data_IF_172400193078
#
_entry.id   IF_172400193078
#
_cell.length_a   1.000
_cell.length_b   1.000
_cell.length_c   1.000
_cell.angle_alpha   90.00
_cell.angle_beta   90.00
_cell.angle_gamma   90.00
#
_symmetry.space_group_name_H-M   'P 1'
#
loop_
_entity.id
_entity.type
_entity.pdbx_description
1 polymer ?
#
# COMPACT_ATOMS: atom_id res chain seq x y z
N UNK A 1 17.09 -18.53 6.23
CA UNK A 1 17.03 -17.37 5.79
C UNK A 1 15.25 -16.81 5.44
N UNK A 2 14.55 -15.28 5.48
CA UNK A 2 13.44 -14.99 4.51
C UNK A 2 13.63 -13.73 3.63
N UNK A 3 13.72 -13.97 2.21
CA UNK A 3 13.80 -13.73 1.18
C UNK A 3 12.47 -12.55 0.71
N UNK A 4 12.39 -11.41 0.96
CA UNK A 4 11.53 -10.53 0.65
C UNK A 4 11.82 -9.77 -1.12
N UNK A 5 10.76 -9.69 -1.56
CA UNK A 5 11.36 -9.07 -3.24
C UNK A 5 10.31 -8.24 -3.43
N UNK A 6 10.67 -6.75 -3.42
CA UNK A 6 9.54 -6.19 -3.66
C UNK A 6 10.00 -5.78 -5.44
N UNK A 7 8.59 -6.02 -6.49
CA UNK A 7 8.60 -6.23 -7.87
C UNK A 7 7.87 -5.10 -8.09
N UNK A 8 9.40 -3.37 -8.70
CA UNK A 8 8.35 -2.56 -8.98
C UNK A 8 8.76 -2.61 -10.39
N UNK A 9 7.68 -1.76 -11.14
CA UNK A 9 8.01 -1.38 -12.72
C UNK A 9 9.77 -1.23 -13.50
N UNK A 10 10.20 -0.65 -12.44
CA UNK A 10 11.86 0.35 -12.92
C UNK A 10 12.65 -0.76 -12.74
N UNK A 11 12.74 -1.37 -10.98
CA UNK A 11 13.70 -2.04 -10.18
C UNK A 11 12.87 -2.90 -9.35
N UNK A 12 13.37 -3.95 -9.69
CA UNK A 12 13.35 -5.35 -8.21
C UNK A 12 14.52 -5.73 -7.03
N UNK A 13 14.08 -5.31 -5.95
CA UNK A 13 14.71 -4.83 -4.96
C UNK A 13 14.50 -6.54 -3.77
N UNK A 14 15.59 -7.15 -3.98
CA UNK A 14 15.45 -8.01 -2.97
C UNK A 14 16.06 -7.65 -1.53
N UNK A 15 15.92 -8.45 -0.68
CA UNK A 15 16.34 -8.13 1.07
C UNK A 15 16.05 -9.40 1.90
N UNK A 16 17.29 -9.84 2.82
CA UNK A 16 17.19 -11.09 3.31
C UNK A 16 16.71 -10.48 4.81
N UNK A 17 16.10 -11.58 5.52
CA UNK A 17 16.08 -10.89 6.81
C UNK A 17 16.21 -12.28 7.93
N UNK A 18 16.55 -12.15 9.42
CA UNK A 18 16.23 -13.04 10.00
C UNK A 18 14.74 -13.21 9.99
N UNK A 19 14.60 -14.27 11.26
CA UNK A 19 13.57 -14.40 11.79
C UNK A 19 12.31 -13.62 12.70
N UNK A 20 13.58 -12.53 12.80
CA UNK A 20 12.81 -11.46 13.57
C UNK A 20 12.68 -10.47 12.68
N UNK A 21 12.55 -10.11 11.43
CA UNK A 21 12.53 -9.45 10.30
C UNK A 21 13.70 -8.48 10.53
N UNK A 22 15.33 -8.60 10.85
CA UNK A 22 16.28 -7.88 11.01
C UNK A 22 16.86 -7.78 9.37
N UNK A 23 16.76 -6.58 8.66
CA UNK A 23 17.26 -6.72 7.53
C UNK A 23 19.16 -6.96 7.41
N UNK A 24 19.58 -8.34 6.74
CA UNK A 24 20.90 -8.58 6.68
C UNK A 24 21.68 -8.63 5.30
N UNK A 25 20.87 -8.58 4.37
CA UNK A 25 21.08 -8.25 2.76
C UNK A 25 20.53 -7.33 1.82
N UNK A 26 20.83 -6.70 0.97
CA UNK A 26 19.92 -6.44 -0.14
C UNK A 26 20.46 -6.39 -1.24
N UNK A 27 20.05 -6.52 -2.43
CA UNK A 27 20.67 -5.98 -3.99
C UNK A 27 19.44 -5.95 -4.76
N UNK A 28 19.45 -5.11 -5.93
CA UNK A 28 18.64 -4.09 -6.56
C UNK A 28 19.35 -4.38 -8.41
N UNK A 29 18.00 -4.79 -9.05
CA UNK A 29 18.40 -4.89 -10.23
C UNK A 29 17.59 -3.99 -11.21
N UNK A 30 17.05 -3.86 -12.17
CA UNK A 30 15.96 -3.10 -13.29
C UNK A 30 15.11 -4.27 -13.56
N UNK A 31 14.26 -3.53 -13.58
CA UNK A 31 13.01 -4.64 -14.02
C UNK A 31 12.75 -4.88 -15.44
N UNK A 32 13.50 -6.02 -15.96
CA UNK A 32 13.04 -6.32 -17.54
C UNK A 32 12.13 -6.35 -17.63
N UNK A 33 11.78 -5.69 -19.05
CA UNK A 33 9.99 -4.86 -19.57
C UNK A 33 9.70 -5.67 -20.96
N UNK A 34 10.68 -5.96 -21.51
CA UNK A 34 11.09 -6.79 -22.74
C UNK A 34 10.50 -8.27 -23.30
N UNK A 35 10.90 -9.12 -22.38
CA UNK A 35 11.14 -10.42 -22.01
C UNK A 35 10.52 -11.11 -20.81
N UNK A 36 9.50 -12.24 -21.01
CA UNK A 36 9.14 -12.62 -19.53
C UNK A 36 10.25 -13.19 -19.00
N UNK A 37 11.10 -14.26 -19.83
CA UNK A 37 11.89 -15.06 -19.37
C UNK A 37 13.34 -14.53 -19.15
N UNK A 38 13.55 -13.40 -19.39
CA UNK A 38 14.56 -12.72 -19.04
C UNK A 38 14.35 -11.82 -17.16
N UNK A 39 13.16 -11.47 -17.21
CA UNK A 39 12.14 -11.34 -15.83
C UNK A 39 12.38 -12.55 -15.17
N UNK A 40 12.11 -13.58 -15.19
CA UNK A 40 12.15 -14.54 -14.66
C UNK A 40 13.58 -15.02 -13.78
N UNK A 41 14.45 -14.82 -14.67
CA UNK A 41 15.85 -14.75 -15.09
C UNK A 41 16.47 -13.81 -14.05
N UNK A 42 16.23 -12.89 -14.05
CA UNK A 42 16.41 -11.30 -13.18
C UNK A 42 16.00 -11.86 -11.43
N UNK A 43 15.04 -12.52 -11.28
CA UNK A 43 14.55 -12.59 -10.00
C UNK A 43 15.40 -13.91 -9.25
N UNK A 44 15.43 -15.17 -10.11
CA UNK A 44 16.31 -16.30 -9.67
C UNK A 44 17.94 -15.92 -9.66
N UNK A 45 18.39 -14.93 -10.01
CA UNK A 45 19.63 -14.61 -10.04
C UNK A 45 19.67 -13.55 -8.88
N UNK A 46 18.95 -12.95 -8.58
CA UNK A 46 18.88 -11.89 -7.15
C UNK A 46 18.84 -12.98 -6.02
N UNK A 47 18.26 -14.25 -6.08
CA UNK A 47 18.08 -15.65 -5.37
C UNK A 47 19.19 -16.29 -4.96
N UNK A 48 19.48 -16.50 -6.23
CA UNK A 48 20.89 -17.34 -6.22
C UNK A 48 22.10 -16.92 -5.73
N UNK A 49 21.89 -15.18 -5.88
CA UNK A 49 23.18 -14.55 -5.08
C UNK A 49 23.37 -14.46 -3.68
N UNK A 50 21.57 -14.56 -3.12
CA UNK A 50 21.35 -14.39 -2.06
C UNK A 50 21.64 -15.38 -1.42
N UNK A 51 21.39 -16.53 -1.87
CA UNK A 51 21.44 -17.98 -0.91
C UNK A 51 23.55 -18.55 -1.29
N UNK A 52 24.07 -18.02 -2.06
CA UNK A 52 25.88 -18.12 -2.34
C UNK A 52 26.15 -17.54 -1.01
N UNK A 53 25.51 -16.29 -0.85
CA UNK A 53 26.04 -15.22 0.36
C UNK A 53 25.52 -15.98 2.17
N UNK A 54 24.68 -15.95 1.67
CA UNK A 54 24.38 -17.01 3.39
C UNK A 54 24.71 -18.28 3.29
N UNK A 55 25.31 -19.19 2.15
CA UNK A 55 25.25 -20.48 2.04
C UNK A 55 23.99 -21.39 2.64
N UNK A 56 22.88 -21.08 2.27
CA UNK A 56 21.56 -22.00 2.18
C UNK A 56 20.64 -21.20 1.92
N UNK A 57 19.48 -22.00 1.14
CA UNK A 57 18.64 -21.39 1.01
C UNK A 57 17.33 -20.98 1.69
N UNK A 58 17.18 -19.90 1.24
CA UNK A 58 16.09 -19.11 1.81
C UNK A 58 14.31 -19.49 1.17
N UNK A 59 13.54 -18.73 2.33
CA UNK A 59 11.87 -18.91 1.55
C UNK A 59 12.07 -17.63 0.34
N UNK A 60 11.25 -17.11 -0.32
CA UNK A 60 11.09 -16.73 -1.16
C UNK A 60 9.80 -16.02 -1.06
N UNK A 61 9.02 -14.44 -0.81
CA UNK A 61 8.28 -13.96 -0.89
C UNK A 61 8.07 -13.10 -2.08
N UNK A 62 7.00 -12.59 -2.66
CA UNK A 62 7.20 -11.33 -3.55
C UNK A 62 6.15 -10.56 -3.05
N UNK A 63 6.55 -9.10 -2.94
CA UNK A 63 5.26 -8.09 -3.35
C UNK A 63 5.28 -7.49 -4.89
N UNK A 64 4.20 -7.56 -5.07
CA UNK A 64 3.74 -7.08 -6.69
C UNK A 64 2.73 -5.96 -6.79
N UNK A 65 3.18 -5.14 -7.25
CA UNK A 65 1.96 -3.95 -7.80
C UNK A 65 0.50 -4.36 -8.57
N UNK A 66 -0.19 -5.33 -7.60
CA UNK A 66 -0.99 -6.18 -8.50
C UNK A 66 -1.31 -7.54 -7.28
N UNK A 67 -2.19 -8.45 -8.29
CA UNK A 67 -2.06 -9.33 -7.22
C UNK A 67 -2.03 -10.80 -7.92
N UNK A 68 -2.21 -11.92 -7.93
CA UNK A 68 -1.66 -13.60 -8.34
C UNK A 68 -3.44 -14.02 -8.24
N UNK A 69 -4.12 -14.22 -9.17
CA UNK A 69 -5.71 -14.51 -9.25
C UNK A 69 -5.86 -15.86 -8.40
N UNK A 70 -5.78 -16.15 -7.12
CA UNK A 70 -6.36 -17.28 -6.36
C UNK A 70 -6.29 -18.65 -7.26
N UNK A 71 -7.63 -18.23 -8.13
CA UNK A 71 -8.50 -19.21 -8.74
C UNK A 71 -8.11 -19.78 -10.07
N UNK A 72 -7.03 -18.63 -10.89
CA UNK A 72 -6.28 -19.08 -12.22
C UNK A 72 -4.98 -19.29 -12.42
N UNK A 73 -4.51 -18.61 -10.76
CA UNK A 73 -2.74 -18.95 -10.99
C UNK A 73 -2.19 -17.78 -11.53
N UNK A 74 -3.08 -17.16 -12.48
CA UNK A 74 -2.11 -15.96 -13.00
C UNK A 74 -2.55 -14.83 -12.47
N UNK A 75 -0.92 -13.75 -12.55
CA UNK A 75 -0.93 -12.16 -12.20
C UNK A 75 -1.80 -11.65 -12.70
N UNK A 76 -2.25 -10.54 -12.19
CA UNK A 76 -3.26 -9.28 -12.68
C UNK A 76 -1.95 -8.25 -12.27
N UNK A 77 -1.48 -7.64 -12.84
CA UNK A 77 -0.60 -6.68 -13.05
C UNK A 77 0.03 -5.72 -13.99
N UNK A 78 -0.27 -4.30 -13.45
CA UNK A 78 -1.10 -3.41 -14.85
C UNK A 78 0.56 -2.58 -15.10
N UNK A 79 1.59 -2.67 -14.51
CA UNK A 79 3.27 -1.93 -14.57
C UNK A 79 4.22 -3.11 -14.36
N UNK A 80 3.80 -3.96 -15.41
CA UNK A 80 4.77 -4.76 -15.48
C UNK A 80 4.57 -5.94 -16.48
N UNK A 81 4.19 -5.15 -17.64
CA UNK A 81 3.22 -5.74 -18.59
C UNK A 81 3.95 -7.40 -19.15
N UNK A 82 5.01 -7.49 -19.04
CA UNK A 82 5.85 -9.05 -19.36
C UNK A 82 5.21 -10.01 -18.42
N UNK A 83 4.82 -9.79 -17.39
CA UNK A 83 4.64 -10.66 -16.19
C UNK A 83 2.51 -10.64 -16.18
N UNK A 84 2.07 -9.57 -16.82
CA UNK A 84 0.97 -9.85 -16.95
C UNK A 84 0.38 -10.93 -17.68
N UNK A 85 -1.04 -11.50 -16.99
CA UNK A 85 -1.63 -13.08 -17.65
C UNK A 85 -0.51 -14.39 -17.03
N UNK A 86 0.63 -13.97 -16.60
CA UNK A 86 1.15 -15.27 -16.35
C UNK A 86 1.35 -16.15 -15.14
N UNK A 87 1.88 -17.23 -15.45
CA UNK A 87 1.79 -18.16 -14.11
C UNK A 87 2.90 -18.17 -13.41
N UNK A 88 2.90 -16.64 -12.83
CA UNK A 88 4.43 -16.29 -12.33
C UNK A 88 4.77 -17.20 -11.11
N UNK A 89 4.53 -17.47 -10.15
CA UNK A 89 4.16 -18.54 -9.08
C UNK A 89 4.96 -20.12 -9.44
N UNK A 90 3.73 -20.62 -10.00
CA UNK A 90 4.54 -21.97 -10.54
C UNK A 90 5.63 -21.62 -11.33
N UNK A 91 5.79 -20.90 -12.57
CA UNK A 91 7.17 -20.81 -13.19
C UNK A 91 8.42 -20.30 -12.35
N UNK A 92 8.31 -19.26 -10.91
CA UNK A 92 9.61 -18.94 -10.18
C UNK A 92 9.53 -20.18 -9.05
N UNK A 93 8.87 -21.05 -8.76
CA UNK A 93 8.68 -22.31 -7.89
C UNK A 93 9.29 -23.34 -8.75
N UNK A 94 9.35 -23.44 -10.36
CA UNK A 94 9.98 -24.64 -10.74
C UNK A 94 11.12 -24.04 -10.86
N UNK A 95 11.64 -22.91 -11.30
CA UNK A 95 12.94 -22.30 -11.65
C UNK A 95 14.24 -22.32 -10.27
N UNK A 96 13.57 -21.93 -9.53
CA UNK A 96 13.61 -21.95 -7.99
C UNK A 96 14.55 -23.32 -7.25
N UNK A 97 12.85 -24.40 -7.40
CA UNK A 97 12.89 -25.90 -6.73
C UNK A 97 12.72 -25.31 -5.33
N UNK A 98 11.54 -24.60 -5.14
CA UNK A 98 11.22 -24.52 -3.80
C UNK A 98 10.10 -23.25 -3.87
N UNK A 99 9.02 -23.44 -2.64
CA UNK A 99 7.84 -22.93 -2.71
C UNK A 99 8.06 -21.17 -2.67
N UNK A 100 7.47 -20.75 -3.09
CA UNK A 100 6.95 -19.13 -3.67
C UNK A 100 5.60 -18.34 -3.45
N UNK A 101 4.96 -17.64 -2.28
CA UNK A 101 4.63 -16.67 -2.15
C UNK A 101 4.31 -14.98 -2.84
N UNK A 102 3.21 -14.66 -3.37
CA UNK A 102 3.36 -13.63 -3.60
C UNK A 102 2.19 -13.07 -2.51
N UNK A 103 2.26 -11.60 -2.85
CA UNK A 103 1.03 -10.93 -2.43
C UNK A 103 0.81 -9.32 -2.90
N UNK A 104 -0.02 -8.42 -3.09
CA UNK A 104 -0.16 -7.22 -3.48
C UNK A 104 1.03 -6.36 -2.70
N UNK A 105 1.82 -5.29 -3.44
CA UNK A 105 2.84 -4.51 -2.44
C UNK A 105 1.86 -3.70 -1.09
N UNK A 106 0.80 -2.88 -1.06
CA UNK A 106 -0.23 -2.47 0.11
C UNK A 106 -0.21 -3.94 1.18
N UNK A 107 -0.83 -5.21 0.70
CA UNK A 107 -0.83 -6.03 1.78
C UNK A 107 0.67 -6.46 2.33
N UNK A 108 1.52 -6.64 1.71
CA UNK A 108 2.28 -6.81 1.90
C UNK A 108 3.32 -5.80 2.84
N UNK A 109 2.95 -3.85 2.59
CA UNK A 109 3.00 -3.10 3.53
C UNK A 109 2.50 -3.00 4.82
N UNK A 110 1.55 -3.99 4.71
CA UNK A 110 0.41 -3.92 6.18
C UNK A 110 0.93 -4.88 6.60
N UNK A 111 1.20 -6.47 6.56
CA UNK A 111 1.84 -7.13 7.15
C UNK A 111 3.45 -7.01 7.36
N UNK A 112 4.03 -5.72 6.88
CA UNK A 112 5.41 -5.33 7.59
C UNK A 112 5.13 -4.44 8.87
N UNK A 113 4.24 -3.94 8.76
CA UNK A 113 3.70 -2.94 10.16
C UNK A 113 2.69 -3.65 10.80
N UNK A 114 2.40 -4.76 10.41
CA UNK A 114 1.24 -5.56 11.74
C UNK A 114 2.77 -6.33 12.34
N UNK A 115 3.66 -6.80 11.44
CA UNK A 115 4.58 -7.57 12.50
C UNK A 115 5.91 -6.89 13.05
N UNK A 116 5.58 -5.51 13.03
CA UNK A 116 6.29 -4.54 14.34
C UNK A 116 5.94 -5.17 15.50
N UNK A 117 6.47 -5.55 16.80
CA UNK A 117 6.84 -5.62 17.92
C UNK A 117 5.76 -5.01 18.76
N UNK A 118 5.98 -3.43 18.22
CA UNK A 118 4.89 -2.33 19.42
C UNK A 118 3.26 -2.82 18.39
N UNK A 119 3.22 -3.31 17.20
CA UNK A 119 2.18 -3.41 16.58
C UNK A 119 1.25 -4.78 16.61
N UNK A 120 2.12 -6.40 17.39
CA UNK A 120 1.68 -7.75 17.82
C UNK A 120 0.96 -7.64 18.33
N UNK A 121 0.40 -7.22 19.31
CA UNK A 121 -0.77 -6.48 20.11
C UNK A 121 -1.91 -6.67 19.37
N UNK A 122 -1.78 -5.87 18.20
CA UNK A 122 -3.17 -5.63 17.70
C UNK A 122 -3.79 -6.44 17.06
N UNK A 123 -5.07 -7.39 17.08
CA UNK A 123 -5.38 -8.37 16.59
C UNK A 123 -5.88 -8.28 15.04
N UNK A 124 -6.13 -7.02 15.02
CA UNK A 124 -6.25 -6.66 13.37
C UNK A 124 -5.33 -5.04 13.10
N UNK A 125 -5.01 -5.21 11.75
CA UNK A 125 -3.75 -3.65 11.07
C UNK A 125 -4.67 -3.80 9.94
N UNK A 126 -5.31 -2.12 9.36
CA UNK A 126 -5.49 -1.89 8.59
C UNK A 126 -4.05 -0.84 8.08
N UNK A 127 -2.99 -1.23 6.62
CA UNK A 127 -2.22 -0.22 5.65
C UNK A 127 -2.94 0.33 5.39
N UNK A 128 -2.59 1.95 5.62
CA UNK A 128 -2.92 2.64 4.10
C UNK A 128 -2.12 3.32 3.68
N UNK A 129 -2.04 2.99 2.37
CA UNK A 129 -1.33 3.67 1.92
C UNK A 129 -1.38 5.10 1.57
N UNK A 130 -0.76 6.39 1.21
CA UNK A 130 -1.13 7.42 0.80
C UNK A 130 0.14 7.93 0.15
N UNK A 131 0.32 7.66 -1.12
CA UNK A 131 1.45 7.88 -1.78
C UNK A 131 1.58 8.19 -3.11
N UNK A 132 1.80 7.63 -4.13
CA UNK A 132 1.77 8.11 -5.68
C UNK A 132 -0.30 7.98 -6.22
N UNK A 133 -0.65 6.85 -5.46
CA UNK A 133 -1.95 6.71 -5.37
C UNK A 133 -2.52 6.30 -4.16
N UNK A 134 -3.46 5.83 -3.61
CA UNK A 134 -4.31 5.43 -2.52
C UNK A 134 -4.28 3.77 -2.58
N UNK A 135 -3.91 2.69 -1.59
CA UNK A 135 -3.85 1.45 -1.39
C UNK A 135 -4.21 1.23 -0.01
N UNK A 136 -4.07 0.15 0.29
CA UNK A 136 -4.40 -0.41 1.67
C UNK A 136 -4.48 -2.15 1.98
N UNK A 137 -4.16 -2.89 2.77
CA UNK A 137 -3.77 -3.96 2.98
C UNK A 137 -4.58 -4.18 4.82
N UNK A 138 -5.16 -5.51 4.82
CA UNK A 138 -5.81 -5.95 6.08
C UNK A 138 -5.09 -6.86 6.29
N UNK A 139 -4.63 -7.03 7.82
CA UNK A 139 -4.36 -7.75 8.28
C UNK A 139 -4.85 -8.26 9.70
N UNK A 140 -5.38 -9.84 9.83
CA UNK A 140 -5.74 -10.08 11.11
C UNK A 140 -5.14 -11.02 11.66
N UNK A 141 -4.54 -11.25 12.87
CA UNK A 141 -4.18 -12.53 13.51
C UNK A 141 -2.56 -12.85 12.96
N UNK A 142 -1.85 -11.65 12.53
CA UNK A 142 -0.58 -11.39 11.55
C UNK A 142 -0.89 -11.75 10.58
N UNK A 143 -1.51 -12.80 9.91
CA UNK A 143 -2.04 -12.82 8.23
C UNK A 143 -3.02 -11.86 7.53
N UNK A 144 -2.40 -11.83 6.71
CA UNK A 144 -2.98 -11.27 5.21
C UNK A 144 -4.55 -11.71 5.02
N UNK A 145 -5.25 -10.35 4.77
CA UNK A 145 -7.24 -11.37 4.11
C UNK A 145 -6.58 -10.80 2.32
N UNK A 146 -6.63 -11.82 2.23
CA UNK A 146 -6.46 -11.95 0.61
C UNK A 146 -7.46 -11.77 -0.14
N UNK A 147 -8.79 -12.12 0.78
CA UNK A 147 -9.99 -12.51 0.03
C UNK A 147 -10.26 -13.85 -0.84
N UNK A 148 -11.04 -14.19 -2.06
CA UNK A 148 -11.23 -15.09 -2.74
C UNK A 148 -10.65 -15.42 -3.77
N UNK A 149 -9.81 -13.80 -4.63
CA UNK A 149 -9.33 -14.18 -5.68
C UNK A 149 -7.97 -13.83 -5.83
N UNK A 150 -7.92 -12.89 -4.09
CA UNK A 150 -6.47 -12.15 -3.87
C UNK A 150 -6.31 -10.67 -4.51
N UNK A 151 -7.46 -10.23 -4.24
CA UNK A 151 -7.59 -8.85 -4.37
C UNK A 151 -8.09 -7.70 -3.29
N UNK A 152 -8.53 -8.54 -2.36
CA UNK A 152 -8.95 -7.79 -0.78
C UNK A 152 -8.25 -6.86 -0.54
N UNK A 153 -8.09 -5.37 0.06
CA UNK A 153 -7.43 -4.32 0.21
C UNK A 153 -7.55 -3.56 -1.21
N UNK A 154 -7.68 -3.50 -1.95
CA UNK A 154 -8.11 -2.85 -3.04
C UNK A 154 -8.90 -1.53 -2.80
N UNK A 155 -8.68 -0.83 -1.90
CA UNK A 155 -9.67 0.12 -0.88
C UNK A 155 -9.36 1.54 -2.01
N UNK A 156 -8.38 1.61 -2.79
CA UNK A 156 -8.27 2.60 -3.46
C UNK A 156 -9.46 2.69 -4.72
N UNK A 157 -9.74 1.86 -5.13
CA UNK A 157 -10.90 1.68 -6.09
C UNK A 157 -12.19 2.07 -5.57
N UNK A 158 -12.72 1.86 -3.86
CA UNK A 158 -13.60 2.52 -3.31
C UNK A 158 -14.34 3.91 -4.21
N UNK A 159 -15.25 4.04 -4.14
CA UNK A 159 -15.79 5.36 -5.13
C UNK A 159 -16.54 6.36 -4.01
N UNK A 160 -15.90 8.03 -4.26
CA UNK A 160 -16.46 9.07 -3.28
C UNK A 160 -17.73 8.68 -3.35
N UNK A 161 -18.55 9.22 -1.90
CA UNK A 161 -19.54 8.66 -1.27
C UNK A 161 -20.24 10.12 -1.50
N UNK A 162 -22.07 10.17 -1.08
CA UNK A 162 -22.44 10.93 -0.63
C UNK A 162 -22.04 12.33 -0.29
N UNK A 163 -21.49 12.28 0.89
CA UNK A 163 -20.94 13.06 2.07
C UNK A 163 -19.67 13.54 1.41
N UNK A 164 -18.99 13.08 0.40
CA UNK A 164 -17.53 13.65 0.00
C UNK A 164 -17.93 14.58 -1.35
N UNK A 165 -19.22 13.98 -2.15
CA UNK A 165 -19.43 14.78 -3.36
C UNK A 165 -19.75 16.16 -2.84
N UNK A 166 -20.93 15.99 -1.46
CA UNK A 166 -21.15 17.04 -1.19
C UNK A 166 -20.33 18.07 -0.35
N UNK A 167 -19.31 17.34 0.32
CA UNK A 167 -18.27 18.39 0.93
C UNK A 167 -17.38 19.14 -0.42
N UNK A 168 -17.36 18.73 -1.26
CA UNK A 168 -16.32 18.67 -2.96
C UNK A 168 -17.48 19.75 -3.71
N UNK A 169 -18.86 19.96 -3.37
CA UNK A 169 -19.41 20.75 -3.90
C UNK A 169 -20.97 20.74 -4.97
N UNK A 170 -20.37 19.00 -4.61
CA UNK A 170 -21.81 18.27 -5.24
C UNK A 170 -21.89 18.06 -6.69
N UNK A 171 -22.67 18.64 -7.76
CA UNK A 171 -22.52 18.46 -9.41
C UNK A 171 -21.77 19.87 -9.95
N UNK A 172 -20.45 20.04 -8.76
CA UNK A 172 -19.49 21.26 -9.28
C UNK A 172 -18.09 19.98 -8.76
N UNK A 173 -18.26 19.15 -7.77
CA UNK A 173 -16.95 18.28 -7.80
C UNK A 173 -16.58 18.00 -8.86
N UNK A 174 -15.08 17.86 -8.60
CA UNK A 174 -13.91 17.60 -9.54
C UNK A 174 -14.06 15.75 -9.65
N UNK A 175 -14.73 15.29 -11.06
CA UNK A 175 -14.88 13.79 -11.01
C UNK A 175 -13.70 13.42 -11.97
N UNK A 176 -12.47 12.57 -11.41
CA UNK A 176 -11.41 12.23 -11.83
C UNK A 176 -11.53 10.59 -12.40
N UNK A 177 -10.94 10.41 -13.75
CA UNK A 177 -11.16 9.20 -14.04
C UNK A 177 -9.26 8.65 -13.53
N UNK A 178 -10.11 7.50 -13.05
CA UNK A 178 -9.19 5.87 -12.49
C UNK A 178 -8.41 5.31 -13.62
N UNK A 179 -7.35 4.65 -13.31
CA UNK A 179 -6.41 4.13 -14.28
C UNK A 179 -7.12 2.86 -13.99
N UNK A 180 -8.44 2.35 -13.10
CA UNK A 180 -8.95 1.09 -13.14
C UNK A 180 -10.29 0.96 -14.51
N UNK A 181 -10.14 2.42 -15.06
CA UNK A 181 -11.12 2.26 -16.10
C UNK A 181 -12.80 3.39 -15.38
N UNK A 182 -12.85 2.95 -14.24
CA UNK A 182 -13.84 3.90 -13.08
C UNK A 182 -13.58 5.37 -13.04
N UNK A 183 -14.61 5.94 -12.69
CA UNK A 183 -14.45 7.34 -12.20
C UNK A 183 -14.88 7.41 -10.29
N UNK A 184 -14.06 8.61 -9.78
CA UNK A 184 -14.20 8.77 -8.32
C UNK A 184 -13.65 7.87 -7.73
N UNK A 185 -12.67 7.15 -7.75
CA UNK A 185 -12.12 5.93 -7.05
C UNK A 185 -11.18 6.95 -6.07
N UNK A 186 -11.18 6.43 -4.93
CA UNK A 186 -10.60 7.09 -3.62
C UNK A 186 -9.42 7.43 -4.17
N UNK A 187 -8.48 6.66 -4.92
CA UNK A 187 -7.19 6.52 -5.39
C UNK A 187 -6.15 7.97 -6.55
N UNK A 188 -7.37 8.56 -6.82
CA UNK A 188 -7.52 9.88 -7.29
C UNK A 188 -7.94 10.94 -6.65
N UNK A 189 -8.03 10.88 -5.62
CA UNK A 189 -8.37 11.95 -4.19
C UNK A 189 -7.66 11.81 -2.70
N UNK A 190 -7.59 11.12 -2.47
CA UNK A 190 -6.83 10.53 -1.14
C UNK A 190 -5.50 10.42 -0.89
N UNK A 191 -4.89 10.22 -2.39
CA UNK A 191 -3.48 10.31 -2.77
C UNK A 191 -2.37 11.35 -2.45
N UNK A 192 -0.90 11.50 -3.00
CA UNK A 192 -0.22 12.10 -2.71
C UNK A 192 -1.08 13.24 -4.07
N UNK A 193 -1.20 11.95 -5.30
CA UNK A 193 -1.42 12.94 -6.66
C UNK A 193 -2.55 13.44 -6.40
N UNK A 194 -4.00 12.65 -5.79
CA UNK A 194 -5.08 13.50 -5.55
C UNK A 194 -4.99 14.90 -4.80
N UNK A 195 -4.20 14.83 -3.72
CA UNK A 195 -4.06 16.12 -2.98
C UNK A 195 -3.51 17.18 -3.49
N UNK A 196 -2.48 16.79 -4.94
CA UNK A 196 -1.94 17.97 -5.89
C UNK A 196 -3.26 18.39 -6.85
N UNK A 197 -4.36 17.69 -7.55
CA UNK A 197 -5.12 17.47 -8.23
C UNK A 197 -6.31 18.37 -7.52
N UNK A 198 -7.02 17.97 -6.51
CA UNK A 198 -7.73 18.83 -6.02
C UNK A 198 -7.30 19.84 -5.31
N UNK A 199 -6.11 20.30 -4.80
CA UNK A 199 -5.45 21.81 -4.57
C UNK A 199 -5.46 22.48 -5.93
N UNK A 200 -5.24 22.27 -6.96
CA UNK A 200 -5.03 22.70 -8.38
C UNK A 200 -6.70 23.43 -8.81
N UNK A 201 -7.53 21.87 -8.35
CA UNK A 201 -8.80 22.32 -9.17
C UNK A 201 -9.88 23.50 -8.36
N UNK A 202 -9.46 23.11 -6.67
CA UNK A 202 -10.05 23.78 -5.91
C UNK A 202 -9.43 25.87 -5.29
N UNK A 203 -8.22 25.36 -6.03
CA UNK A 203 -7.58 26.64 -5.28
C UNK A 203 -7.09 27.38 -6.81
N UNK A 204 -6.84 26.82 -7.73
CA UNK A 204 -6.77 27.44 -9.36
C UNK A 204 -5.31 27.13 -9.69
N UNK A 205 -4.58 26.63 -8.49
CA UNK A 205 -2.76 26.58 -8.35
C UNK A 205 -2.33 25.69 -8.36
N UNK A 206 -1.44 25.20 -9.29
CA UNK A 206 -0.66 24.04 -9.15
C UNK A 206 0.52 23.86 -8.95
N UNK A 207 0.44 23.01 -7.63
CA UNK A 207 1.56 22.83 -6.87
C UNK A 207 1.61 21.36 -6.28
N UNK A 208 2.79 21.00 -6.19
CA UNK A 208 3.56 20.12 -5.52
C UNK A 208 2.69 19.55 -3.86
N UNK A 209 2.99 18.41 -3.73
CA UNK A 209 2.35 18.21 -2.13
C UNK A 209 2.68 19.33 -0.86
N UNK A 210 4.62 18.63 -1.03
CA UNK A 210 5.03 19.26 -0.34
C UNK A 210 5.45 20.95 0.09
N UNK A 211 4.95 21.76 -1.33
CA UNK A 211 4.57 23.14 -1.16
C UNK A 211 3.63 22.90 -1.02
N UNK A 212 2.59 22.84 -1.03
CA UNK A 212 1.01 22.85 -0.53
C UNK A 212 1.31 22.59 1.15
N UNK A 213 1.49 21.70 1.57
CA UNK A 213 2.40 21.43 2.94
C UNK A 213 3.30 22.64 3.46
N UNK A 214 3.90 22.83 2.99
CA UNK A 214 4.72 24.26 3.67
C UNK A 214 4.20 25.33 3.64
N UNK A 215 3.22 25.91 2.73
CA UNK A 215 2.33 26.71 2.97
C UNK A 215 1.17 26.51 3.80
N UNK A 216 0.56 25.33 4.05
CA UNK A 216 -0.02 25.27 5.29
C UNK A 216 0.73 25.52 6.70
N UNK A 217 2.01 24.92 6.69
CA UNK A 217 2.52 25.40 7.94
C UNK A 217 3.04 26.72 7.88
N UNK A 218 3.02 27.39 6.83
CA UNK A 218 3.31 29.06 6.74
C UNK A 218 1.88 30.05 7.59
N UNK A 219 0.74 29.10 7.44
CA UNK A 219 -0.44 29.92 7.66
C UNK A 219 -1.22 30.47 6.33
N UNK A 220 -0.89 30.30 5.10
CA UNK A 220 -1.38 30.55 4.26
C UNK A 220 -3.08 30.09 4.23
N UNK A 221 -4.29 31.29 4.11
CA UNK A 221 -4.96 31.07 4.12
C UNK A 221 -5.77 29.97 2.70
N UNK A 222 -5.15 30.22 1.84
CA UNK A 222 -5.35 28.99 0.73
C UNK A 222 -5.39 27.47 1.28
N UNK A 223 -4.19 27.42 1.62
CA UNK A 223 -3.86 25.71 1.63
C UNK A 223 -4.22 25.59 3.21
N UNK A 224 -4.12 26.20 4.18
CA UNK A 224 -4.93 26.26 5.47
C UNK A 224 -6.75 26.00 5.20
N UNK A 225 -6.99 26.25 4.22
CA UNK A 225 -8.98 25.91 4.21
C UNK A 225 -8.96 24.98 3.30
N UNK A 226 -8.32 24.48 1.90
CA UNK A 226 -7.81 23.30 1.67
C UNK A 226 -7.48 21.93 2.58
N UNK A 227 -6.20 22.30 3.32
CA UNK A 227 -6.09 20.80 4.21
C UNK A 227 -7.39 20.67 4.97
N UNK A 228 -8.09 21.81 5.27
CA UNK A 228 -9.37 21.47 6.24
C UNK A 228 -10.02 20.44 5.56
N UNK A 229 -10.46 20.92 4.11
CA UNK A 229 -11.38 19.86 2.80
C UNK A 229 -10.48 18.84 2.64
N UNK A 230 -9.53 18.58 2.65
CA UNK A 230 -8.96 17.48 2.50
C UNK A 230 -8.72 16.66 3.79
N UNK A 231 -8.80 17.13 4.95
CA UNK A 231 -8.66 16.01 6.09
C UNK A 231 -10.00 15.37 6.58
N UNK A 232 -11.04 16.23 5.97
CA UNK A 232 -12.31 15.97 6.00
C UNK A 232 -12.84 15.09 5.08
N UNK A 233 -12.16 15.17 3.35
CA UNK A 233 -12.58 14.08 2.68
C UNK A 233 -12.09 12.58 3.19
N UNK A 234 -10.68 12.94 4.07
CA UNK A 234 -10.37 11.66 4.15
C UNK A 234 -10.76 11.12 5.47
N UNK A 235 -11.39 11.74 6.34
CA UNK A 235 -11.96 10.99 7.36
C UNK A 235 -13.23 10.41 6.66
N UNK A 236 -14.23 11.30 5.92
CA UNK A 236 -15.49 10.64 5.41
C UNK A 236 -15.02 9.40 4.66
N UNK A 237 -14.00 8.90 3.75
CA UNK A 237 -13.51 7.83 3.12
C UNK A 237 -13.12 6.85 4.13
N UNK A 238 -11.88 7.28 5.18
CA UNK A 238 -11.52 6.49 6.19
C UNK A 238 -12.31 5.65 6.73
N UNK A 239 -13.54 6.85 7.42
CA UNK A 239 -14.63 6.26 8.41
C UNK A 239 -15.23 5.18 7.51
N UNK A 240 -15.27 5.46 6.09
CA UNK A 240 -16.69 4.17 5.64
C UNK A 240 -15.82 2.67 5.78
N UNK A 241 -14.12 2.91 5.80
CA UNK A 241 -13.14 1.65 5.57
C UNK A 241 -13.12 1.18 7.08
N UNK A 242 -13.05 2.38 8.09
CA UNK A 242 -13.42 1.60 9.80
C UNK A 242 -15.05 1.04 9.74
N UNK A 243 -15.97 1.42 9.10
CA UNK A 243 -17.21 0.86 9.21
C UNK A 243 -17.22 -0.57 8.26
N UNK A 244 -16.79 -0.67 7.61
CA UNK A 244 -16.43 -2.35 7.01
C UNK A 244 -15.48 -3.07 7.81
N UNK A 245 -14.52 -2.45 8.24
CA UNK A 245 -13.69 -3.18 8.63
C UNK A 245 -13.24 -3.79 10.14
N UNK A 246 -13.68 -2.63 10.92
CA UNK A 246 -13.76 -2.11 12.35
C UNK A 246 -11.96 -2.69 12.81
N UNK A 247 -11.34 -2.60 12.28
CA UNK A 247 -9.32 -2.53 12.52
C UNK A 247 -9.31 -1.97 13.75
N UNK A 248 -8.55 -2.78 14.49
CA UNK A 248 -7.79 -2.45 15.80
C UNK A 248 -6.65 -1.47 15.70
N UNK A 249 -6.39 -1.36 14.62
CA UNK A 249 -5.19 0.18 14.35
C UNK A 249 -4.78 0.01 12.94
N UNK A 250 -4.72 1.46 12.56
CA UNK A 250 -4.75 1.89 11.55
C UNK A 250 -3.08 2.34 11.14
N UNK A 251 -2.63 1.87 10.40
CA UNK A 251 -1.21 2.58 9.74
C UNK A 251 -1.00 3.38 8.72
N UNK A 252 -0.83 4.90 8.30
CA UNK A 252 -0.41 5.57 7.51
C UNK A 252 1.22 5.31 6.87
N UNK A 253 1.53 5.05 5.53
CA UNK A 253 2.56 4.90 5.05
C UNK A 253 2.48 6.06 3.57
N UNK A 254 3.25 5.66 2.76
CA UNK A 254 3.57 6.72 1.23
C UNK A 254 3.76 8.19 1.64
N UNK A 255 4.00 9.02 0.82
CA UNK A 255 4.40 10.26 0.91
C UNK A 255 3.86 11.10 1.87
N UNK A 256 2.72 11.07 1.66
CA UNK A 256 1.73 12.24 2.89
C UNK A 256 1.48 11.44 3.92
N UNK A 257 1.86 10.10 4.09
CA UNK A 257 1.99 9.88 5.81
C UNK A 257 2.99 11.09 6.62
N UNK A 258 4.22 11.61 5.87
CA UNK A 258 4.75 12.66 6.45
C UNK A 258 4.18 13.84 6.89
N UNK A 259 3.01 14.10 6.64
CA UNK A 259 1.88 15.22 7.00
C UNK A 259 1.91 15.42 8.28
N UNK A 260 2.40 15.69 9.26
CA UNK A 260 2.45 15.10 10.71
C UNK A 260 0.92 15.63 11.48
N UNK A 261 0.41 16.69 10.66
CA UNK A 261 -0.78 17.34 10.79
C UNK A 261 -2.14 16.32 10.63
N UNK A 262 -1.98 15.08 9.92
CA UNK A 262 -2.51 14.68 9.86
C UNK A 262 -2.69 13.89 11.22
N UNK A 263 -2.22 13.17 11.72
CA UNK A 263 -1.70 12.65 13.07
C UNK A 263 -2.75 13.05 14.10
N UNK A 264 -2.68 14.24 13.80
CA UNK A 264 -3.75 14.95 15.15
C UNK A 264 -5.15 15.33 14.39
N UNK A 265 -5.22 15.89 12.83
CA UNK A 265 -6.74 16.05 12.69
C UNK A 265 -7.50 15.05 12.16
N UNK A 266 -7.13 13.52 12.30
CA UNK A 266 -7.82 12.64 11.46
C UNK A 266 -8.49 11.76 12.60
N UNK A 267 -7.85 11.90 14.04
CA UNK A 267 -8.82 11.06 15.35
C UNK A 267 -9.97 12.18 15.39
N UNK A 268 -9.96 13.78 14.88
CA UNK A 268 -10.48 14.58 15.86
C UNK A 268 -12.10 14.62 14.55
N UNK A 269 -11.43 14.50 13.13
CA UNK A 269 -12.46 14.57 12.42
C UNK A 269 -13.47 13.23 12.01
N UNK A 270 -13.00 12.32 12.02
CA UNK A 270 -13.45 10.51 12.18
C UNK A 270 -14.51 10.41 13.09
N UNK A 271 -15.03 10.66 14.31
CA UNK A 271 -16.21 10.50 15.22
C UNK A 271 -17.27 11.15 14.08
N UNK A 272 -17.20 12.03 13.60
CA UNK A 272 -18.51 12.96 12.87
C UNK A 272 -18.60 11.79 12.09
N UNK A 273 -17.98 10.60 11.27
CA UNK A 273 -18.29 10.07 10.14
C UNK A 273 -18.69 8.46 10.72
N UNK A 274 -18.02 7.86 11.68
CA UNK A 274 -18.40 6.60 12.30
C UNK A 274 -20.11 6.36 13.05
N UNK A 275 -20.50 5.67 12.97
CA UNK A 275 -21.58 4.66 14.06
C UNK A 275 -21.66 5.38 15.86
N UNK A 276 -22.06 5.84 16.15
CA UNK A 276 -22.21 5.79 17.94
C UNK A 276 -21.46 5.01 18.71
N UNK A 277 -21.02 3.79 18.41
CA UNK A 277 -20.82 2.74 19.17
C UNK A 277 -19.40 2.69 18.77
N UNK A 278 -18.89 2.93 17.56
CA UNK A 278 -17.63 2.81 16.86
C UNK A 278 -16.74 3.78 17.97
N UNK A 279 -15.45 2.89 17.60
CA UNK A 279 -14.24 3.94 18.17
C UNK A 279 -13.43 4.27 17.23
N UNK A 280 -12.69 4.91 17.12
CA UNK A 280 -11.58 5.67 16.35
C UNK A 280 -10.21 4.95 16.44
N UNK A 281 -9.62 3.80 15.46
CA UNK A 281 -8.81 2.89 15.98
C UNK A 281 -7.72 4.02 16.51
N UNK A 282 -6.59 3.43 17.08
CA UNK A 282 -5.09 4.57 16.85
C UNK A 282 -4.66 4.36 15.98
N UNK A 283 -4.40 5.45 14.68
CA UNK A 283 -3.60 5.96 13.72
C UNK A 283 -2.40 6.02 14.29
N UNK A 284 -1.24 5.44 13.55
CA UNK A 284 0.18 5.86 13.46
C UNK A 284 0.99 5.86 12.34
N UNK A 285 2.15 6.64 12.17
CA UNK A 285 2.78 6.22 11.19
C UNK A 285 3.75 5.39 11.10
N UNK A 286 4.08 5.04 9.59
CA UNK A 286 4.73 3.75 9.01
C UNK A 286 5.90 3.41 9.66
N UNK A 287 6.65 2.39 10.14
CA UNK A 287 7.87 2.79 10.75
C UNK A 287 9.12 1.93 9.67
N UNK A 288 8.50 0.93 8.65
CA UNK A 288 8.93 0.41 8.16
C UNK A 288 9.64 1.17 6.55
N UNK A 289 8.50 2.46 6.10
CA UNK A 289 8.73 3.21 5.36
C UNK A 289 8.88 2.61 3.83
N UNK A 290 10.05 2.90 2.92
CA UNK A 290 10.57 2.34 2.02
C UNK A 290 10.65 0.83 1.33
N UNK A 291 11.26 0.38 2.76
CA UNK A 291 11.86 -1.43 3.40
C UNK A 291 9.89 -1.95 3.24
N UNK A 292 8.85 -1.74 3.88
CA UNK A 292 7.59 -2.08 4.21
C UNK A 292 7.20 -2.92 3.14
N UNK A 293 7.25 -3.22 1.99
CA UNK A 293 6.83 -3.63 1.24
C UNK A 293 8.04 -5.17 0.89
N UNK A 294 8.88 -5.00 0.88
CA UNK A 294 10.23 -6.40 0.94
C UNK A 294 10.24 -7.41 2.04
N UNK A 295 9.77 -6.25 3.45
CA UNK A 295 9.96 -6.96 4.89
C UNK A 295 8.42 -7.41 4.87
N UNK A 296 7.65 -6.99 4.46
CA UNK A 296 6.16 -7.67 4.28
C UNK A 296 6.18 -8.98 3.45
N UNK A 297 6.86 -9.01 2.12
CA UNK A 297 6.86 -10.27 1.54
C UNK A 297 7.93 -11.13 1.83
N UNK A 298 8.89 -10.74 2.85
CA UNK A 298 9.35 -11.98 3.78
C UNK A 298 9.15 -12.21 4.51
N UNK A 299 7.99 -11.88 5.33
CA UNK A 299 7.02 -11.79 6.54
C UNK A 299 5.42 -12.98 5.70
N UNK A 300 5.56 -13.23 4.89
CA UNK A 300 4.82 -14.02 4.13
C UNK A 300 5.49 -15.59 4.24
N UNK A 301 5.89 -15.67 5.38
CA UNK A 301 6.47 -17.48 5.34
C UNK A 301 6.30 -17.59 6.97
N UNK A 302 6.37 -16.44 7.72
CA UNK A 302 6.23 -16.38 8.98
C UNK A 302 4.82 -16.54 9.81
N UNK A 303 4.85 -17.48 10.49
CA UNK A 303 3.83 -17.49 11.82
C UNK A 303 3.33 -17.00 12.77
N UNK A 304 2.40 -16.61 13.22
CA UNK A 304 2.41 -16.34 14.43
C UNK A 304 1.57 -17.59 15.55
N UNK A 305 2.54 -18.02 16.85
CA UNK A 305 2.05 -18.98 17.33
C UNK A 305 0.96 -18.64 18.09
#
# INVERSE_FOLDING_TARGET
MYYGIDIGGTKIELAAFNAKLEKLYTERVPTPQTDYQDWLQAIKTLVERADAHFGEKGTVGLGLPGFVNLTTGLAEVTNIRVADNKPILADLEKILGREVRAENDANCFALSEAWDEENTQYPSVLGLILGTGFGGGFVINGKIHSGQVGMAGELGHLQLNYHALKLLGWDKAPIYQCGCGNHACLDTYISGRGFEMLYRDLKGEELSAKEIIDRFYAKEESAVDFVRIFVELAAISIGNIITAFDPHMIVLGGGLSNFDYLYEALPKALPAHLMRSAKVPPIKKAKHGDSGGVRGAAALFLNRE
#
